data_IF_087163338437
#
_entry.id   IF_087163338437
#
_cell.length_a   1.000
_cell.length_b   1.000
_cell.length_c   1.000
_cell.angle_alpha   90.00
_cell.angle_beta   90.00
_cell.angle_gamma   90.00
#
_symmetry.space_group_name_H-M   'P 1'
#
loop_
_entity.id
_entity.type
_entity.pdbx_description
1 polymer ?
#
# COMPACT_ATOMS: atom_id res chain seq x y z
N UNK A 1 -5.71 -10.60 18.17
CA UNK A 1 -4.07 -10.86 17.74
C UNK A 1 -4.26 -9.90 16.16
N UNK A 2 -3.35 -8.96 16.08
CA UNK A 2 -2.72 -8.29 14.98
C UNK A 2 -1.20 -8.00 14.29
N UNK A 3 -1.09 -8.36 13.35
CA UNK A 3 0.47 -8.72 13.18
C UNK A 3 0.87 -7.12 11.86
N UNK A 4 1.72 -6.82 12.25
CA UNK A 4 2.46 -5.86 10.58
C UNK A 4 3.50 -6.20 10.43
N UNK A 5 3.75 -6.31 9.34
CA UNK A 5 5.59 -6.07 8.77
C UNK A 5 5.83 -4.82 7.69
N UNK A 6 6.70 -4.54 8.17
CA UNK A 6 7.22 -3.01 7.31
C UNK A 6 8.57 -3.13 7.09
N UNK A 7 9.00 -1.91 6.41
CA UNK A 7 10.64 -2.08 5.62
C UNK A 7 10.95 -0.80 6.35
N UNK A 8 12.55 -0.80 6.42
CA UNK A 8 12.69 0.99 6.48
C UNK A 8 14.00 1.02 6.03
N UNK A 9 14.00 2.34 5.50
CA UNK A 9 14.59 2.86 4.69
C UNK A 9 15.60 3.99 5.30
N UNK A 10 16.42 4.67 5.10
CA UNK A 10 16.79 6.19 5.65
C UNK A 10 16.00 6.99 5.85
N UNK A 11 14.95 7.09 5.07
CA UNK A 11 14.29 8.18 5.14
C UNK A 11 12.80 8.00 5.84
N UNK A 12 12.40 6.79 5.46
CA UNK A 12 11.11 6.51 5.36
C UNK A 12 11.07 5.05 5.49
N UNK A 13 9.60 4.55 6.21
CA UNK A 13 8.88 3.14 6.60
C UNK A 13 7.66 2.84 5.57
N UNK A 14 8.16 1.63 5.04
CA UNK A 14 6.81 1.47 4.58
C UNK A 14 6.36 0.00 4.89
N UNK A 15 5.08 0.05 5.16
CA UNK A 15 3.97 -1.00 5.82
C UNK A 15 3.93 -1.87 4.69
N UNK A 16 4.35 -3.30 4.18
CA UNK A 16 4.40 -3.93 3.44
C UNK A 16 2.81 -5.13 3.55
N UNK A 17 2.77 -5.39 4.73
CA UNK A 17 1.69 -6.70 5.09
C UNK A 17 0.83 -6.24 6.34
N UNK A 18 -0.12 -6.52 6.66
CA UNK A 18 -1.12 -6.40 7.65
C UNK A 18 -1.80 -7.37 7.80
N UNK A 19 -1.65 -8.15 9.04
CA UNK A 19 -3.08 -9.48 9.00
C UNK A 19 -3.76 -9.53 10.47
N UNK A 20 -4.51 -9.28 10.77
CA UNK A 20 -5.39 -9.50 11.91
C UNK A 20 -6.37 -10.70 11.78
N UNK A 21 -6.69 -11.28 13.20
CA UNK A 21 -7.49 -12.67 13.25
C UNK A 21 -8.78 -12.22 13.50
N UNK A 22 -9.68 -12.72 12.78
CA UNK A 22 -11.28 -11.91 12.52
C UNK A 22 -11.69 -12.18 13.83
N UNK A 23 -11.65 -13.37 14.70
CA UNK A 23 -12.52 -13.47 15.80
C UNK A 23 -12.22 -12.60 16.74
N UNK A 24 -11.19 -11.33 16.53
CA UNK A 24 -10.89 -10.55 17.68
C UNK A 24 -10.81 -9.01 16.96
N UNK A 25 -11.55 -8.97 15.95
CA UNK A 25 -11.48 -8.13 15.05
C UNK A 25 -12.23 -6.46 15.98
N UNK A 26 -13.04 -6.95 16.81
CA UNK A 26 -13.61 -6.09 17.89
C UNK A 26 -12.85 -5.54 18.67
N UNK A 27 -11.39 -5.50 19.05
CA UNK A 27 -10.61 -5.29 19.54
C UNK A 27 -9.48 -4.13 19.18
N UNK A 28 -9.56 -4.00 17.71
CA UNK A 28 -9.31 -2.97 17.17
C UNK A 28 -7.58 -3.11 17.25
N UNK A 29 -7.15 -4.35 16.92
CA UNK A 29 -5.51 -4.42 17.04
C UNK A 29 -5.08 -4.29 16.13
N UNK A 30 -5.46 -4.29 14.86
CA UNK A 30 -4.87 -3.92 13.80
C UNK A 30 -4.57 -1.52 14.10
N UNK A 31 -5.38 -0.85 14.66
CA UNK A 31 -5.49 0.31 14.75
C UNK A 31 -4.21 0.11 15.75
N UNK A 32 -3.55 -0.22 16.98
CA UNK A 32 -2.50 -0.27 17.58
C UNK A 32 -1.28 -0.34 16.99
N UNK A 33 -1.09 -1.68 15.95
CA UNK A 33 -0.40 -1.92 15.34
C UNK A 33 -0.29 -0.52 14.15
N UNK A 34 -0.93 0.24 13.39
CA UNK A 34 -0.38 1.21 12.82
C UNK A 34 0.18 2.33 13.60
N UNK A 35 -0.41 2.61 14.88
CA UNK A 35 -0.54 4.02 15.81
C UNK A 35 1.25 3.82 16.20
N UNK A 36 1.63 2.49 16.36
CA UNK A 36 3.21 1.74 17.32
C UNK A 36 3.94 2.03 15.97
N UNK A 37 3.80 1.83 14.69
CA UNK A 37 4.80 1.79 13.62
C UNK A 37 5.00 3.31 13.27
N UNK A 38 3.51 4.31 13.50
CA UNK A 38 3.95 5.49 13.40
C UNK A 38 4.80 6.06 14.27
N UNK A 39 4.50 5.62 15.30
CA UNK A 39 5.54 6.10 16.50
C UNK A 39 6.88 5.28 16.35
N UNK A 40 6.92 4.28 16.23
CA UNK A 40 7.90 3.87 15.90
C UNK A 40 9.18 4.27 14.79
N UNK A 41 8.25 5.09 14.02
CA UNK A 41 8.98 5.84 12.91
C UNK A 41 9.48 7.03 12.80
N UNK A 42 8.52 7.86 14.15
CA UNK A 42 8.73 9.10 14.33
C UNK A 42 10.21 8.68 15.54
N UNK A 43 10.48 8.09 16.34
CA UNK A 43 11.33 7.43 17.44
C UNK A 43 12.79 7.67 16.58
N UNK A 44 12.37 6.83 15.14
CA UNK A 44 13.71 6.78 14.44
C UNK A 44 13.73 8.02 13.44
N UNK A 45 13.72 8.98 13.69
CA UNK A 45 13.06 10.53 12.83
C UNK A 45 12.92 10.37 11.03
N UNK A 46 11.79 9.50 10.86
CA UNK A 46 11.68 9.15 9.45
C UNK A 46 10.50 10.25 9.49
N UNK A 47 10.62 10.73 8.05
CA UNK A 47 9.79 11.81 7.49
C UNK A 47 8.75 11.07 7.22
N UNK A 48 8.61 9.93 6.58
CA UNK A 48 7.53 9.12 6.00
C UNK A 48 7.21 7.91 6.58
N UNK A 49 5.57 7.83 6.58
CA UNK A 49 5.21 6.34 6.98
C UNK A 49 4.28 5.79 6.03
N UNK A 50 4.44 5.14 5.02
CA UNK A 50 3.78 4.56 3.69
C UNK A 50 2.65 3.56 3.81
N UNK A 51 1.33 3.83 3.69
CA UNK A 51 0.27 2.46 4.48
C UNK A 51 0.36 1.76 3.14
N UNK A 52 1.34 1.98 2.13
CA UNK A 52 0.76 1.27 0.82
C UNK A 52 -0.60 2.28 0.27
N UNK A 53 -0.53 1.25 -1.05
CA UNK A 53 -1.73 1.70 -1.71
C UNK A 53 -3.25 1.98 -1.81
N UNK A 54 -4.05 2.56 -2.15
CA UNK A 54 -5.25 2.76 -2.22
C UNK A 54 -5.73 2.45 -3.60
N UNK A 55 -6.77 1.82 -3.93
CA UNK A 55 -7.49 1.96 -5.38
C UNK A 55 -8.16 2.90 -5.76
N UNK A 56 -8.33 3.80 -4.37
CA UNK A 56 -8.46 5.42 -5.26
C UNK A 56 -10.13 5.66 -5.30
N UNK A 57 -10.88 4.63 -4.95
CA UNK A 57 -12.08 4.82 -5.51
C UNK A 57 -12.80 5.04 -3.81
N UNK A 58 -12.41 5.23 -2.78
CA UNK A 58 -12.97 5.86 -1.55
C UNK A 58 -13.63 5.13 -0.67
N UNK A 59 -14.44 3.79 -1.62
CA UNK A 59 -15.80 3.00 -1.20
C UNK A 59 -15.28 2.16 -0.27
N UNK A 60 -13.73 1.43 -0.80
CA UNK A 60 -13.61 0.41 0.09
C UNK A 60 -13.47 0.65 1.70
N UNK A 61 -13.34 -0.13 2.49
CA UNK A 61 -13.36 -0.03 3.80
C UNK A 61 -11.55 0.02 4.73
N UNK A 62 -10.83 -0.12 3.82
CA UNK A 62 -9.22 -0.15 3.74
C UNK A 62 -9.15 1.49 3.64
N UNK A 63 -10.08 2.08 2.36
CA UNK A 63 -10.00 3.41 2.53
C UNK A 63 -9.86 4.42 3.34
N UNK A 64 -10.97 4.21 4.08
CA UNK A 64 -11.73 4.58 5.16
C UNK A 64 -10.76 3.91 7.00
N UNK A 65 -10.12 3.33 6.83
CA UNK A 65 -9.36 2.95 7.80
C UNK A 65 -8.18 3.29 7.51
N UNK A 66 -7.28 3.57 6.19
CA UNK A 66 -6.02 4.64 6.30
C UNK A 66 -6.18 6.28 6.49
N UNK A 67 -7.88 6.45 6.11
CA UNK A 67 -8.02 7.69 6.25
C UNK A 67 -8.09 8.52 7.91
N UNK A 68 -8.47 7.56 8.72
CA UNK A 68 -8.49 7.41 10.14
C UNK A 68 -7.30 8.09 11.21
N UNK A 69 -6.07 7.96 10.30
CA UNK A 69 -5.01 7.93 10.39
C UNK A 69 -4.77 9.60 9.99
N UNK A 70 -5.15 10.80 9.53
CA UNK A 70 -4.70 11.58 8.89
C UNK A 70 -3.86 11.29 7.78
N UNK A 71 -3.82 10.45 7.20
CA UNK A 71 -2.89 10.37 5.74
C UNK A 71 -2.93 10.83 4.75
N UNK A 72 -1.87 11.21 4.04
CA UNK A 72 -2.21 12.38 3.08
C UNK A 72 -1.89 10.82 1.59
N UNK A 73 -3.03 11.69 0.77
CA UNK A 73 -2.89 10.69 -0.62
C UNK A 73 -1.53 10.81 -1.72
N UNK A 74 -0.81 10.17 -1.64
CA UNK A 74 0.31 10.59 -2.95
C UNK A 74 0.32 9.87 -4.47
N UNK A 75 -0.37 10.95 -5.26
CA UNK A 75 -0.57 10.03 -6.75
C UNK A 75 0.79 10.20 -7.21
N UNK A 76 1.31 8.85 -7.81
CA UNK A 76 2.47 9.03 -8.63
C UNK A 76 2.15 8.81 -10.11
N UNK A 77 3.19 9.38 -11.25
CA UNK A 77 2.99 9.35 -12.52
C UNK A 77 2.94 8.76 -13.35
N UNK A 78 3.11 7.17 -12.42
CA UNK A 78 2.50 5.72 -12.95
C UNK A 78 3.68 4.79 -13.60
N UNK A 79 2.87 4.33 -14.14
CA UNK A 79 4.44 2.93 -15.00
C UNK A 79 4.88 4.02 -16.57
N UNK A 80 5.89 3.82 -16.20
CA UNK A 80 6.30 4.01 -17.89
C UNK A 80 7.23 2.65 -18.64
N UNK A 81 7.20 2.51 -19.67
CA UNK A 81 7.46 1.58 -20.43
C UNK A 81 8.10 1.62 -21.59
N UNK A 82 9.40 1.70 -21.64
CA UNK A 82 10.21 1.69 -22.84
C UNK A 82 10.29 0.45 -23.65
N UNK A 83 10.15 0.76 -25.13
CA UNK A 83 9.39 0.17 -25.75
C UNK A 83 10.57 -0.67 -26.51
N UNK A 84 12.23 -1.27 -26.12
CA UNK A 84 12.85 -1.61 -27.17
C UNK A 84 12.53 -2.37 -28.25
N UNK A 85 11.49 -3.04 -28.50
CA UNK A 85 10.96 -4.12 -29.18
C UNK A 85 9.08 -3.58 -30.06
N UNK A 86 8.96 -2.59 -30.94
CA UNK A 86 7.84 -2.06 -30.79
C UNK A 86 7.00 -3.39 -31.62
N UNK A 87 7.04 -4.46 -32.28
CA UNK A 87 6.36 -5.14 -32.85
C UNK A 87 6.08 -6.42 -31.86
N UNK A 88 7.06 -6.87 -31.57
CA UNK A 88 6.99 -7.95 -30.17
C UNK A 88 5.96 -7.18 -29.12
N UNK A 89 5.89 -6.43 -28.72
CA UNK A 89 5.13 -5.24 -27.55
C UNK A 89 3.37 -5.16 -28.26
N UNK A 90 3.50 -4.62 -29.44
CA UNK A 90 2.11 -4.61 -30.13
C UNK A 90 1.69 -5.83 -29.69
N UNK A 91 2.06 -7.43 -30.68
CA UNK A 91 1.38 -8.49 -30.70
C UNK A 91 1.34 -8.93 -29.20
N UNK A 92 2.28 -8.46 -28.21
CA UNK A 92 2.20 -8.96 -26.88
C UNK A 92 0.59 -8.28 -26.25
N UNK A 93 0.43 -6.67 -26.29
CA UNK A 93 -0.73 -6.03 -26.21
C UNK A 93 -1.80 -7.01 -26.82
N UNK A 94 -1.81 -7.22 -27.79
CA UNK A 94 -2.87 -8.02 -28.60
C UNK A 94 -3.40 -9.01 -28.23
N UNK A 95 -2.24 -10.49 -27.75
CA UNK A 95 -2.66 -11.24 -27.41
C UNK A 95 -3.19 -11.36 -25.84
N UNK A 96 -2.68 -10.70 -25.07
CA UNK A 96 -3.08 -10.42 -23.99
C UNK A 96 -4.30 -9.87 -23.74
N UNK A 97 -4.72 -9.13 -24.38
CA UNK A 97 -5.68 -7.97 -25.00
C UNK A 97 -7.01 -9.37 -25.44
N UNK A 98 -6.98 -10.47 -25.85
CA UNK A 98 -7.35 -11.82 -26.40
C UNK A 98 -7.44 -12.60 -25.59
N UNK A 99 -6.55 -12.98 -24.38
CA UNK A 99 -6.79 -13.67 -23.32
C UNK A 99 -7.61 -13.04 -22.17
N UNK A 100 -8.03 -12.06 -21.86
CA UNK A 100 -8.91 -11.03 -21.22
C UNK A 100 -10.14 -11.03 -21.48
N UNK A 101 -10.47 -11.53 -22.37
CA UNK A 101 -11.89 -11.58 -23.13
C UNK A 101 -12.55 -12.96 -22.71
#
# INVERSE_FOLDING_TARGET
MAGLIGLKNQTKSELLYAGMNRDYQKYHGSYVNYVDAINWSAEHQLEFVSFGGNSGSFDHGIDKFKVSFDANILEYIGEFTYVNRPILNYLFNKAVAIRRK
#
